data_IF_886316157652
#
_entry.id   IF_886316157652
#
_cell.length_a   1.000
_cell.length_b   1.000
_cell.length_c   1.000
_cell.angle_alpha   90.00
_cell.angle_beta   90.00
_cell.angle_gamma   90.00
#
_symmetry.space_group_name_H-M   'P 1'
#
loop_
_entity.id
_entity.type
_entity.pdbx_description
1 polymer ?
#
# COMPACT_ATOMS: atom_id res chain seq x y z
N UNK A 1 8.87 29.29 -1.19
CA UNK A 1 8.31 28.33 -2.09
C UNK A 1 8.88 26.87 -1.48
N UNK A 2 7.85 26.25 -1.11
CA UNK A 2 7.78 24.60 -0.44
C UNK A 2 7.74 24.07 -2.32
N UNK A 3 8.79 22.88 -2.59
CA UNK A 3 9.14 22.04 -4.05
C UNK A 3 8.06 21.49 -3.73
N UNK A 4 7.39 21.11 -5.17
CA UNK A 4 6.43 20.41 -5.41
C UNK A 4 6.80 18.99 -5.72
N UNK A 5 6.42 18.20 -4.38
CA UNK A 5 6.83 17.07 -4.30
C UNK A 5 6.86 16.24 -3.04
N UNK A 6 7.45 16.88 -2.07
CA UNK A 6 7.97 16.61 -0.53
C UNK A 6 6.79 16.25 0.68
N UNK A 7 6.18 16.24 0.28
CA UNK A 7 4.43 16.27 0.88
C UNK A 7 3.35 16.18 0.40
N UNK A 8 3.05 15.35 -0.71
CA UNK A 8 1.82 14.95 -1.64
C UNK A 8 1.71 13.44 -1.16
N UNK A 9 2.51 12.67 -0.55
CA UNK A 9 2.16 11.35 -0.15
C UNK A 9 1.71 11.56 1.17
N UNK A 10 1.15 12.78 1.94
CA UNK A 10 0.76 12.72 3.47
C UNK A 10 -0.16 13.80 2.92
N UNK A 11 -0.32 14.28 2.30
CA UNK A 11 -1.12 15.62 1.48
C UNK A 11 -2.61 14.81 1.56
N UNK A 12 -3.37 14.70 2.53
CA UNK A 12 -5.07 14.59 2.54
C UNK A 12 -5.86 14.71 1.61
N UNK A 13 -5.76 15.63 1.21
CA UNK A 13 -6.29 16.26 -0.03
C UNK A 13 -6.28 15.96 -1.73
N UNK A 14 -5.14 16.09 -1.47
CA UNK A 14 -3.89 15.53 -3.04
C UNK A 14 -4.48 14.02 -2.89
N UNK A 15 -4.24 13.38 -2.22
CA UNK A 15 -4.56 11.60 -1.51
C UNK A 15 -5.66 11.58 -1.90
N UNK A 16 -6.69 11.87 -1.53
CA UNK A 16 -8.17 11.89 -1.85
C UNK A 16 -8.75 11.98 -3.48
N UNK A 17 -8.12 13.53 -3.28
CA UNK A 17 -9.47 14.08 -4.39
C UNK A 17 -7.91 14.00 -5.95
N UNK A 18 -6.92 13.72 -5.97
CA UNK A 18 -6.07 13.55 -7.31
C UNK A 18 -5.40 11.74 -7.23
N UNK A 19 -4.69 11.50 -6.41
CA UNK A 19 -4.12 10.40 -6.10
C UNK A 19 -4.83 8.82 -6.62
N UNK A 20 -5.48 8.45 -5.68
CA UNK A 20 -6.93 7.73 -5.30
C UNK A 20 -8.28 8.16 -5.64
N UNK A 21 -8.79 9.39 -6.57
CA UNK A 21 -9.89 9.90 -6.98
C UNK A 21 -10.38 8.39 -7.54
N UNK A 22 -9.71 7.91 -8.61
CA UNK A 22 -10.02 6.49 -8.90
C UNK A 22 -8.69 5.27 -8.62
N UNK A 23 -9.17 3.96 -8.94
CA UNK A 23 -8.19 3.30 -8.35
C UNK A 23 -6.67 3.07 -9.57
N UNK A 24 -7.29 3.81 -10.40
CA UNK A 24 -6.27 3.53 -11.72
C UNK A 24 -4.49 3.55 -11.37
N UNK A 25 -4.46 4.58 -10.30
CA UNK A 25 -3.04 5.08 -9.96
C UNK A 25 -2.46 3.79 -8.97
N UNK A 26 -3.19 3.33 -8.48
CA UNK A 26 -2.70 1.97 -7.54
C UNK A 26 -3.01 0.86 -8.26
N UNK A 27 -3.57 0.12 -9.01
CA UNK A 27 -3.97 -0.30 -9.78
C UNK A 27 -2.35 -0.90 -10.84
N UNK A 28 -2.02 0.22 -11.30
CA UNK A 28 -0.75 0.26 -12.37
C UNK A 28 0.42 0.25 -11.12
N UNK A 29 0.11 0.68 -10.08
CA UNK A 29 1.53 0.19 -9.34
C UNK A 29 1.21 -1.23 -8.54
N UNK A 30 0.16 -1.72 -8.58
CA UNK A 30 -0.04 -3.32 -8.19
C UNK A 30 0.35 -4.38 -9.46
N UNK A 31 0.05 -3.61 -10.58
CA UNK A 31 0.19 -4.78 -12.13
C UNK A 31 1.72 -4.85 -12.31
N UNK A 32 2.61 -4.41 -11.59
CA UNK A 32 4.31 -4.79 -11.84
C UNK A 32 4.49 -5.75 -11.39
N UNK A 33 4.00 -6.45 -10.02
CA UNK A 33 3.63 -7.81 -9.28
C UNK A 33 3.33 -8.81 -10.04
N UNK A 34 3.10 -8.32 -11.06
CA UNK A 34 2.64 -9.71 -12.18
C UNK A 34 3.83 -10.48 -12.89
N UNK A 35 5.46 -9.44 -12.58
CA UNK A 35 6.25 -9.93 -12.73
C UNK A 35 7.44 -10.30 -11.81
N UNK A 36 6.55 -10.63 -10.79
CA UNK A 36 7.65 -11.09 -9.67
C UNK A 36 8.06 -12.22 -9.49
N UNK A 37 9.26 -12.90 -9.00
CA UNK A 37 9.96 -13.77 -9.39
C UNK A 37 10.79 -14.25 -7.78
N UNK A 38 10.60 -15.21 -7.36
CA UNK A 38 9.60 -16.09 -7.69
C UNK A 38 7.49 -15.29 -7.04
N UNK A 39 6.79 -15.78 -7.43
CA UNK A 39 5.30 -15.45 -7.73
C UNK A 39 5.05 -15.22 -6.33
N UNK A 40 5.01 -13.88 -5.58
CA UNK A 40 4.30 -14.13 -4.15
C UNK A 40 2.92 -13.40 -3.73
N UNK A 41 1.74 -14.38 -3.57
CA UNK A 41 0.75 -13.57 -2.95
C UNK A 41 0.50 -13.08 -1.57
N UNK A 42 1.06 -12.18 -1.50
CA UNK A 42 1.14 -10.89 -0.61
C UNK A 42 0.00 -10.99 0.69
N UNK A 43 -1.54 -10.97 -0.12
CA UNK A 43 -2.87 -10.92 0.27
C UNK A 43 -2.95 -12.47 0.58
N UNK A 44 -2.68 -13.21 0.18
CA UNK A 44 -3.02 -14.75 1.14
C UNK A 44 -1.64 -15.18 2.37
N UNK A 45 -0.64 -14.93 2.01
CA UNK A 45 0.19 -15.20 2.98
C UNK A 45 0.16 -13.88 4.06
N UNK A 46 -0.38 -12.91 4.04
CA UNK A 46 -0.84 -12.37 5.02
C UNK A 46 -1.67 -12.97 5.97
N UNK A 47 -3.03 -12.90 5.32
CA UNK A 47 -3.94 -13.47 5.73
C UNK A 47 -3.75 -15.17 6.28
N UNK A 48 -3.18 -15.91 6.20
CA UNK A 48 -2.63 -17.03 6.58
C UNK A 48 -1.49 -17.41 7.80
N UNK A 49 -1.31 -15.57 7.58
CA UNK A 49 -0.38 -15.33 9.17
C UNK A 49 -1.26 -15.04 9.75
N UNK A 50 -2.42 -14.11 9.62
CA UNK A 50 -3.59 -13.97 10.13
C UNK A 50 -4.46 -14.91 10.93
N UNK A 51 -4.56 -15.93 10.06
CA UNK A 51 -5.63 -17.18 10.26
C UNK A 51 -7.19 -17.50 10.96
N UNK A 52 -7.93 -15.98 10.57
CA UNK A 52 -8.90 -16.36 11.04
C UNK A 52 -9.64 -17.59 11.14
N UNK A 53 -10.33 -17.20 12.21
CA UNK A 53 -11.49 -18.56 12.74
C UNK A 53 -12.44 -18.50 11.58
N UNK A 54 -12.66 -17.62 10.75
CA UNK A 54 -13.56 -17.63 9.74
C UNK A 54 -14.93 -16.82 10.19
N UNK A 55 -14.95 -16.55 11.49
CA UNK A 55 -15.85 -16.13 12.23
C UNK A 55 -15.74 -14.37 13.33
N UNK A 56 -14.62 -14.36 12.51
CA UNK A 56 -14.29 -12.93 13.81
C UNK A 56 -14.52 -11.59 12.69
N UNK A 57 -14.57 -10.66 13.35
CA UNK A 57 -14.97 -9.54 12.97
C UNK A 57 -13.94 -8.26 12.55
N UNK A 58 -13.77 -8.81 10.83
CA UNK A 58 -12.36 -8.56 10.70
C UNK A 58 -12.77 -6.65 9.92
N UNK A 59 -11.23 -5.65 10.26
CA UNK A 59 -11.16 -4.31 9.82
C UNK A 59 -10.16 -4.34 9.02
N UNK A 60 -10.57 -3.95 7.56
CA UNK A 60 -9.09 -3.17 6.82
C UNK A 60 -9.20 -2.05 6.77
N UNK A 61 -8.49 -1.27 7.56
CA UNK A 61 -8.23 0.17 7.36
C UNK A 61 -6.93 0.73 6.24
N UNK A 62 -7.14 1.93 5.74
CA UNK A 62 -6.80 1.57 4.64
C UNK A 62 -7.02 1.14 3.60
N UNK A 63 -7.98 0.48 3.49
CA UNK A 63 -8.65 -1.08 2.50
C UNK A 63 -8.31 -0.46 0.79
N UNK A 64 -8.23 0.76 0.55
CA UNK A 64 -7.55 1.12 -0.95
C UNK A 64 -9.00 0.56 -1.69
N UNK A 65 -8.49 0.01 -3.00
CA UNK A 65 -9.18 -0.83 -3.91
C UNK A 65 -9.94 -2.29 -3.74
N UNK A 66 -9.63 -2.79 -2.34
CA UNK A 66 -10.28 -3.42 -1.68
C UNK A 66 -9.57 -5.16 -1.89
N UNK A 67 -8.23 -5.25 -1.87
CA UNK A 67 -7.60 -6.33 -2.06
C UNK A 67 -7.71 -7.54 -0.98
N UNK A 68 -7.91 -7.07 0.33
CA UNK A 68 -7.86 -7.90 1.26
C UNK A 68 -9.72 -8.20 1.62
N UNK A 69 -9.98 -7.36 1.07
CA UNK A 69 -11.58 -7.55 1.34
C UNK A 69 -12.52 -8.99 0.55
N UNK A 70 -11.49 -8.48 -0.82
CA UNK A 70 -12.20 -9.15 -1.52
C UNK A 70 -11.33 -10.84 -1.32
N UNK A 71 -10.66 -10.93 -0.89
CA UNK A 71 -9.47 -12.18 -0.92
C UNK A 71 -10.04 -12.83 0.71
N UNK A 72 -10.70 -12.09 1.26
CA UNK A 72 -11.52 -12.64 2.74
C UNK A 72 -12.69 -13.13 2.03
N UNK A 73 -13.57 -12.47 1.14
CA UNK A 73 -14.59 -13.13 0.00
C UNK A 73 -14.46 -14.53 -0.62
N UNK A 74 -13.15 -14.47 -1.04
CA UNK A 74 -12.68 -15.89 -1.96
C UNK A 74 -12.57 -17.06 -1.04
N UNK A 75 -12.03 -16.51 0.02
CA UNK A 75 -11.86 -17.50 1.34
C UNK A 75 -13.46 -17.88 2.22
N UNK A 76 -14.20 -17.06 1.80
CA UNK A 76 -14.92 -17.55 2.41
C UNK A 76 -15.42 -17.17 3.89
N UNK A 77 -14.71 -15.92 3.96
CA UNK A 77 -14.99 -15.54 5.28
C UNK A 77 -16.44 -15.06 5.81
N UNK A 78 -16.85 -15.89 6.71
CA UNK A 78 -18.08 -16.03 7.41
C UNK A 78 -18.94 -14.83 7.85
N UNK A 79 -17.98 -14.29 9.12
CA UNK A 79 -17.79 -13.14 10.46
C UNK A 79 -18.22 -11.79 9.22
N UNK A 80 -18.54 -11.01 9.83
CA UNK A 80 -18.53 -9.38 9.83
C UNK A 80 -17.11 -9.05 9.43
N UNK A 81 -17.12 -8.25 8.45
CA UNK A 81 -16.02 -7.34 7.61
C UNK A 81 -15.78 -6.14 6.97
N UNK A 82 -15.19 -5.11 7.16
CA UNK A 82 -15.64 -3.87 6.70
C UNK A 82 -14.22 -3.35 6.24
N UNK A 83 -14.17 -2.39 5.35
CA UNK A 83 -13.10 -1.69 4.74
C UNK A 83 -13.37 -0.12 4.97
N UNK A 84 -12.71 0.80 5.68
CA UNK A 84 -12.18 1.89 5.65
C UNK A 84 -11.29 2.70 4.74
N UNK A 85 -11.90 3.36 4.34
CA UNK A 85 -10.94 4.65 3.33
C UNK A 85 -11.35 5.56 3.66
N UNK A 86 -10.06 6.59 3.40
CA UNK A 86 -10.41 8.22 3.59
C UNK A 86 -11.04 8.61 1.54
N UNK A 87 -10.44 8.22 0.77
CA UNK A 87 -11.35 8.38 -0.52
C UNK A 87 -12.75 7.54 -0.70
N UNK A 88 -13.89 7.93 -1.42
CA UNK A 88 -14.59 7.13 -1.85
C UNK A 88 -14.37 6.89 -3.51
N UNK A 89 -13.66 7.29 -4.01
CA UNK A 89 -13.05 6.53 -5.03
C UNK A 89 -12.31 5.21 -4.80
N UNK A 90 -11.80 5.02 -4.02
CA UNK A 90 -11.50 3.62 -3.40
C UNK A 90 -12.33 3.15 -2.82
N UNK A 91 -13.61 3.01 -2.61
CA UNK A 91 -14.51 2.74 -1.48
C UNK A 91 -15.55 1.88 -2.95
N UNK A 92 -15.44 2.78 -4.05
CA UNK A 92 -16.37 2.39 -5.17
C UNK A 92 -15.55 1.13 -5.80
N UNK A 93 -14.36 1.41 -6.41
CA UNK A 93 -13.57 0.44 -6.59
C UNK A 93 -13.49 -0.77 -5.58
N UNK A 94 -13.48 -1.10 -4.07
CA UNK A 94 -13.98 -2.09 -3.49
C UNK A 94 -14.97 -2.53 -3.50
N UNK A 95 -15.86 -1.80 -3.40
CA UNK A 95 -17.43 -2.55 -3.47
C UNK A 95 -17.60 -3.25 -5.15
N UNK A 96 -17.04 -2.94 -6.00
CA UNK A 96 -16.96 -3.65 -7.27
C UNK A 96 -16.35 -4.73 -7.45
N UNK A 97 -14.97 -4.82 -6.56
CA UNK A 97 -13.78 -5.94 -6.46
C UNK A 97 -14.28 -7.19 -5.52
N UNK A 98 -14.72 -6.99 -4.42
CA UNK A 98 -15.76 -7.59 -3.45
C UNK A 98 -16.96 -8.08 -3.55
N UNK A 99 -18.16 -7.54 -4.47
CA UNK A 99 -19.21 -7.68 -4.80
C UNK A 99 -19.09 -8.84 -5.59
N UNK A 100 -18.44 -9.16 -6.83
CA UNK A 100 -18.13 -10.26 -7.42
C UNK A 100 -17.54 -11.96 -6.71
N UNK A 101 -17.21 -11.78 -5.60
CA UNK A 101 -16.51 -12.85 -4.77
C UNK A 101 -16.97 -12.99 -3.45
N UNK A 102 -18.03 -11.96 -2.75
CA UNK A 102 -18.21 -12.30 -1.67
C UNK A 102 -19.37 -12.96 -1.46
N UNK A 103 -19.85 -13.82 -0.63
CA UNK A 103 -21.20 -14.11 -0.12
C UNK A 103 -21.78 -13.40 0.86
N UNK A 104 -20.88 -12.48 1.57
CA UNK A 104 -21.60 -11.02 2.63
C UNK A 104 -20.65 -10.19 1.56
N UNK A 105 -21.33 -8.80 1.66
CA UNK A 105 -20.95 -7.85 1.04
C UNK A 105 -19.92 -7.27 2.03
N UNK A 106 -18.46 -6.67 1.91
CA UNK A 106 -18.25 -5.79 3.20
C UNK A 106 -19.03 -4.35 3.47
N UNK A 107 -19.28 -4.24 4.87
CA UNK A 107 -19.66 -2.57 4.76
C UNK A 107 -18.28 -1.63 4.74
N UNK A 108 -18.76 -0.92 3.75
CA UNK A 108 -17.66 0.25 3.52
C UNK A 108 -17.97 1.63 3.95
N UNK A 109 -16.90 2.25 4.70
CA UNK A 109 -16.80 3.62 5.56
C UNK A 109 -15.83 4.47 5.21
N UNK A 110 -16.19 5.88 4.88
CA UNK A 110 -15.68 7.19 4.53
C UNK A 110 -15.01 7.46 5.77
N UNK A 111 -13.66 7.22 6.19
CA UNK A 111 -13.16 7.66 7.06
C UNK A 111 -11.59 7.46 7.36
N UNK A 112 -11.10 8.70 8.39
CA UNK A 112 -9.55 8.91 8.72
C UNK A 112 -9.38 7.74 9.72
N UNK A 113 -7.78 7.20 9.45
CA UNK A 113 -7.37 6.19 10.24
C UNK A 113 -6.70 7.22 11.89
N UNK A 114 -6.75 8.58 11.58
CA UNK A 114 -6.34 8.96 12.84
C UNK A 114 -7.85 8.93 13.92
N UNK A 115 -8.74 8.90 13.28
CA UNK A 115 -10.44 9.06 14.20
C UNK A 115 -11.23 7.96 13.55
N UNK A 116 -11.07 6.54 13.78
CA UNK A 116 -12.24 5.98 12.97
C UNK A 116 -13.12 5.88 13.65
N UNK A 117 -14.53 5.70 12.95
CA UNK A 117 -16.04 5.66 13.28
C UNK A 117 -16.18 4.44 13.86
N UNK A 118 -15.36 3.84 14.66
CA UNK A 118 -15.58 2.38 15.38
C UNK A 118 -15.63 2.21 17.19
N UNK A 119 -16.46 1.85 17.71
CA UNK A 119 -16.51 1.46 19.36
C UNK A 119 -15.06 0.73 19.55
N UNK A 120 -14.26 0.76 20.40
CA UNK A 120 -13.36 0.24 21.39
C UNK A 120 -13.94 -1.14 21.30
N UNK A 121 -12.39 -2.01 20.74
CA UNK A 121 -12.45 -3.44 20.80
C UNK A 121 -13.70 -4.14 19.93
N UNK A 122 -14.07 -3.38 18.99
CA UNK A 122 -14.72 -3.36 17.53
C UNK A 122 -14.36 -4.61 17.12
N UNK A 123 -13.03 -5.24 17.03
CA UNK A 123 -12.40 -5.82 15.52
C UNK A 123 -11.84 -6.91 16.53
N UNK A 124 -11.89 -8.20 16.08
CA UNK A 124 -10.51 -9.27 16.19
C UNK A 124 -9.02 -9.83 15.78
N UNK A 125 -9.57 -8.54 14.22
CA UNK A 125 -8.76 -8.87 13.29
C UNK A 125 -8.55 -7.31 12.67
N UNK A 126 -7.72 -6.56 12.95
CA UNK A 126 -7.49 -5.21 12.21
C UNK A 126 -6.33 -5.37 10.73
N UNK A 127 -6.53 -4.67 9.66
CA UNK A 127 -5.31 -4.90 8.87
C UNK A 127 -5.41 -3.42 8.67
N UNK A 128 -4.21 -3.10 8.43
CA UNK A 128 -3.64 -2.05 7.84
C UNK A 128 -2.42 -1.88 6.90
N UNK A 129 -2.61 -2.17 5.64
CA UNK A 129 -1.76 -2.69 4.68
C UNK A 129 -1.34 -1.72 3.66
N UNK A 130 0.01 -0.99 4.31
CA UNK A 130 0.43 -0.34 3.05
C UNK A 130 0.05 0.80 2.94
N UNK A 131 -0.96 1.33 3.93
CA UNK A 131 -1.43 2.87 4.91
C UNK A 131 -0.53 4.13 5.71
N UNK A 132 -0.08 3.22 6.41
CA UNK A 132 0.22 4.11 7.41
C UNK A 132 1.63 4.91 7.09
N UNK A 133 2.02 5.00 5.88
CA UNK A 133 3.00 5.83 5.01
C UNK A 133 2.35 6.98 4.30
N UNK A 134 0.86 7.06 4.52
CA UNK A 134 -0.13 8.34 3.96
C UNK A 134 -0.13 8.78 5.28
N UNK A 135 0.09 8.50 6.17
CA UNK A 135 -0.92 9.44 7.38
C UNK A 135 0.82 10.48 7.90
N UNK A 136 0.06 11.33 8.43
CA UNK A 136 1.12 12.57 8.99
C UNK A 136 1.40 12.08 9.80
N UNK A 137 0.38 11.89 10.92
CA UNK A 137 0.87 11.43 12.42
C UNK A 137 0.28 9.75 12.47
N UNK A 138 1.71 9.21 12.24
CA UNK A 138 1.47 7.48 12.44
C UNK A 138 1.07 7.22 13.68
N UNK A 139 1.42 8.08 14.83
CA UNK A 139 1.18 7.50 15.91
C UNK A 139 -0.45 7.38 16.17
N UNK A 140 -1.33 8.52 16.09
CA UNK A 140 -2.43 8.37 16.51
C UNK A 140 -3.10 7.41 15.49
N UNK A 141 -2.72 7.43 14.13
CA UNK A 141 -3.80 6.00 13.58
C UNK A 141 -3.17 4.64 14.25
N UNK A 142 -2.08 4.36 14.54
CA UNK A 142 -1.69 3.43 15.60
C UNK A 142 -2.75 3.19 16.89
N UNK A 143 -2.82 4.35 17.73
CA UNK A 143 -3.89 4.22 18.38
C UNK A 143 -4.98 3.90 18.45
N UNK A 144 -5.41 4.76 17.31
CA UNK A 144 -6.74 4.20 17.04
C UNK A 144 -7.13 2.68 16.59
N UNK A 145 -5.66 2.22 15.66
CA UNK A 145 -6.20 0.94 15.28
C UNK A 145 -5.54 0.12 16.86
N UNK A 146 -4.81 0.07 17.26
CA UNK A 146 -5.23 -0.70 18.66
C UNK A 146 -6.41 -0.48 19.77
N UNK A 147 -6.93 0.85 19.90
CA UNK A 147 -8.23 1.16 20.64
C UNK A 147 -9.04 0.13 19.76
N UNK A 148 -9.27 0.10 18.54
CA UNK A 148 -10.76 -0.56 17.73
C UNK A 148 -10.18 -2.25 18.06
N UNK A 149 -9.05 -2.81 17.83
CA UNK A 149 -8.92 -3.84 17.91
C UNK A 149 -8.95 -4.30 19.74
N UNK A 150 -9.64 -5.56 19.93
CA UNK A 150 -10.07 -5.91 21.05
C UNK A 150 -8.86 -6.32 21.74
N UNK A 151 -8.86 -6.57 23.33
CA UNK A 151 -7.80 -7.16 24.06
C UNK A 151 -8.21 -8.37 23.21
N UNK A 152 -6.78 -9.81 23.21
CA UNK A 152 -6.55 -10.90 22.37
C UNK A 152 -6.97 -10.59 21.10
N UNK A 153 -7.05 -9.62 20.47
CA UNK A 153 -7.46 -9.55 18.94
C UNK A 153 -5.91 -9.57 18.28
N UNK A 154 -5.68 -9.01 17.02
CA UNK A 154 -4.58 -9.16 16.42
C UNK A 154 -4.52 -7.84 15.68
N UNK A 155 -3.81 -6.80 15.42
CA UNK A 155 -3.56 -6.27 14.13
C UNK A 155 -2.35 -6.36 13.64
N UNK A 156 -2.41 -6.16 12.07
CA UNK A 156 -1.19 -6.72 11.19
C UNK A 156 -1.41 -5.58 10.41
N UNK A 157 0.02 -4.78 10.38
CA UNK A 157 0.28 -3.63 9.53
C UNK A 157 1.25 -4.07 8.44
N UNK A 158 0.83 -3.46 7.42
CA UNK A 158 1.85 -4.17 6.19
C UNK A 158 2.41 -2.78 5.76
N UNK A 159 3.96 -2.98 5.44
CA UNK A 159 4.94 -1.99 5.31
C UNK A 159 6.18 -2.37 4.37
N UNK A 160 7.27 -1.73 3.86
CA UNK A 160 8.18 -1.67 3.29
C UNK A 160 9.42 -1.45 3.80
N UNK A 161 10.18 -2.73 3.41
CA UNK A 161 11.86 -2.28 3.47
C UNK A 161 12.24 -1.05 2.73
N UNK A 162 13.29 -0.81 3.41
CA UNK A 162 14.14 0.49 2.96
C UNK A 162 14.35 -0.08 1.63
N UNK A 163 15.34 -0.64 1.11
CA UNK A 163 15.80 -1.31 -0.01
C UNK A 163 14.64 -1.93 -1.19
N UNK A 164 13.02 -1.69 -0.84
CA UNK A 164 11.90 -1.39 -1.62
C UNK A 164 12.00 -0.86 -2.57
N UNK A 165 12.08 -1.54 -4.27
CA UNK A 165 11.81 -0.78 -5.50
C UNK A 165 13.28 -0.14 -5.51
N UNK A 166 14.79 -0.53 -5.14
CA UNK A 166 15.53 0.45 -5.11
C UNK A 166 16.28 0.90 -5.99
N UNK A 167 16.04 0.11 -7.51
CA UNK A 167 16.75 -0.27 -8.29
C UNK A 167 15.75 0.93 -9.35
N UNK A 168 14.50 0.45 -9.13
CA UNK A 168 13.36 1.35 -9.87
C UNK A 168 13.55 3.26 -8.96
N UNK A 169 13.80 2.86 -8.19
CA UNK A 169 13.91 4.58 -7.55
C UNK A 169 15.68 5.50 -7.64
N UNK A 170 16.56 4.68 -8.39
CA UNK A 170 17.25 5.09 -8.35
C UNK A 170 17.40 5.35 -9.91
N UNK A 171 16.96 4.62 -11.01
CA UNK A 171 16.59 5.20 -12.46
C UNK A 171 15.95 5.98 -12.32
N UNK A 172 14.74 6.12 -11.62
CA UNK A 172 13.82 7.60 -11.56
C UNK A 172 14.55 9.02 -11.22
N UNK A 173 15.42 8.57 -9.92
CA UNK A 173 16.02 10.33 -9.73
C UNK A 173 17.38 10.78 -10.84
N UNK A 174 17.71 9.32 -11.04
CA UNK A 174 18.96 9.92 -12.45
C UNK A 174 17.88 10.37 -13.41
N UNK A 175 17.17 10.09 -13.61
CA UNK A 175 16.33 10.55 -15.22
C UNK A 175 15.74 12.06 -14.71
N UNK A 176 15.43 12.13 -13.28
CA UNK A 176 14.71 13.55 -12.97
C UNK A 176 15.78 14.68 -12.66
N UNK A 177 16.88 13.98 -12.28
CA UNK A 177 18.43 15.05 -12.00
C UNK A 177 18.76 15.60 -13.80
N UNK A 178 18.94 14.82 -14.89
CA UNK A 178 18.53 15.08 -16.17
C UNK A 178 17.72 15.77 -16.61
N UNK A 179 16.79 16.25 -16.39
CA UNK A 179 15.65 17.20 -17.13
C UNK A 179 15.80 18.18 -15.82
N UNK A 180 17.05 18.72 -15.22
CA UNK A 180 17.05 19.85 -14.25
C UNK A 180 15.77 19.54 -12.87
N UNK A 181 15.37 18.56 -12.39
CA UNK A 181 14.33 18.34 -11.71
C UNK A 181 14.88 17.61 -10.51
N UNK A 182 15.05 17.70 -9.12
CA UNK A 182 15.05 17.27 -7.87
C UNK A 182 14.16 16.24 -7.61
N UNK A 183 14.25 15.22 -7.07
CA UNK A 183 13.33 14.06 -6.46
C UNK A 183 13.45 14.58 -5.10
N UNK A 184 12.31 15.33 -4.08
CA UNK A 184 12.29 15.31 -3.12
C UNK A 184 12.67 13.76 -1.50
N UNK A 185 13.23 13.93 -1.10
CA UNK A 185 13.77 12.73 -0.39
C UNK A 185 12.59 12.17 0.19
N UNK A 186 12.04 10.84 -0.03
CA UNK A 186 10.81 10.16 0.50
C UNK A 186 11.30 9.79 1.88
N UNK A 187 10.93 10.25 2.79
CA UNK A 187 10.35 9.88 4.09
C UNK A 187 8.79 9.24 4.03
N UNK A 188 9.08 7.60 3.88
CA UNK A 188 7.98 6.74 3.95
C UNK A 188 8.64 6.18 5.12
N UNK A 189 7.78 5.75 6.00
CA UNK A 189 7.56 4.92 7.23
C UNK A 189 7.83 3.63 6.55
N UNK A 190 8.92 3.15 6.80
CA UNK A 190 9.40 1.85 6.68
C UNK A 190 9.21 0.70 7.94
N UNK A 191 9.41 -0.24 7.10
CA UNK A 191 8.83 -1.65 8.34
C UNK A 191 9.86 -1.33 9.42
N UNK A 192 10.94 -1.04 9.66
CA UNK A 192 11.83 -1.03 10.53
C UNK A 192 11.39 0.06 11.34
N UNK A 193 11.23 1.10 11.13
CA UNK A 193 10.26 2.65 11.65
C UNK A 193 9.40 1.78 12.35
N UNK A 194 8.08 1.49 10.97
CA UNK A 194 6.57 0.76 11.52
C UNK A 194 6.33 -0.30 13.15
N UNK A 195 7.67 -0.81 13.47
CA UNK A 195 8.35 -2.26 14.59
C UNK A 195 8.33 -1.01 15.49
N UNK A 196 9.30 -0.27 15.12
CA UNK A 196 9.58 0.46 16.40
C UNK A 196 8.72 1.31 16.78
N UNK A 197 7.75 1.86 16.42
CA UNK A 197 6.32 2.51 16.96
C UNK A 197 5.26 1.78 17.58
N UNK A 198 5.61 0.28 16.54
CA UNK A 198 4.78 -0.65 17.48
C UNK A 198 5.05 -1.19 18.45
N UNK A 199 5.97 -1.46 18.68
CA UNK A 199 6.60 -2.35 20.04
C UNK A 199 5.79 -1.23 21.72
N UNK A 200 6.26 -0.14 21.78
CA UNK A 200 5.80 0.11 22.60
C UNK A 200 4.26 0.13 23.02
N UNK A 201 3.67 -0.32 21.74
CA UNK A 201 1.98 -0.15 21.85
C UNK A 201 1.29 -1.41 22.32
N UNK A 202 1.95 -2.33 21.57
CA UNK A 202 1.53 -3.93 21.73
C UNK A 202 2.61 -4.96 22.15
N UNK A 203 2.09 -5.60 23.43
CA UNK A 203 2.53 -6.89 24.12
C UNK A 203 3.48 -7.82 23.32
N UNK A 204 3.12 -7.73 22.05
CA UNK A 204 3.93 -8.24 21.12
C UNK A 204 3.99 -8.15 19.52
N UNK A 205 5.04 -8.31 18.99
CA UNK A 205 5.02 -7.68 17.77
C UNK A 205 5.96 -8.61 17.03
N UNK A 206 5.88 -9.23 15.93
CA UNK A 206 6.07 -10.45 15.12
C UNK A 206 6.67 -9.77 13.72
N UNK A 207 7.83 -9.72 13.21
CA UNK A 207 8.31 -9.36 12.08
C UNK A 207 8.04 -10.85 11.05
N UNK A 208 7.29 -10.39 9.59
CA UNK A 208 7.61 -10.91 8.48
C UNK A 208 7.81 -10.41 7.41
N UNK A 209 9.09 -10.99 6.53
CA UNK A 209 9.90 -10.21 5.35
C UNK A 209 9.35 -11.31 4.22
N UNK A 210 9.05 -10.37 3.47
CA UNK A 210 8.28 -11.06 2.06
C UNK A 210 9.65 -10.27 0.64
N UNK A 211 10.63 -10.82 0.40
CA UNK A 211 11.79 -10.29 -0.30
C UNK A 211 11.58 -11.13 -1.53
N UNK A 212 11.51 -10.67 -2.72
CA UNK A 212 11.64 -11.39 -4.01
C UNK A 212 12.03 -9.88 -5.28
N UNK A 213 11.89 -10.62 -6.49
CA UNK A 213 12.68 -9.61 -7.23
C UNK A 213 11.46 -9.43 -8.31
N UNK A 214 11.39 -8.43 -9.36
CA UNK A 214 10.34 -8.05 -10.44
C UNK A 214 11.17 -8.26 -11.53
N UNK A 215 10.94 -8.94 -12.51
CA UNK A 215 11.50 -9.29 -13.57
C UNK A 215 11.12 -8.84 -14.51
N UNK A 216 10.60 -7.22 -15.19
CA UNK A 216 10.04 -6.29 -15.53
C UNK A 216 11.23 -6.48 -17.35
N UNK A 217 9.94 -7.07 -18.48
CA UNK A 217 10.08 -7.20 -19.88
C UNK A 217 10.37 -6.27 -20.63
N UNK A 218 10.40 -4.92 -20.27
CA UNK A 218 10.51 -3.94 -20.86
C UNK A 218 10.28 -2.58 -20.04
N UNK A 219 10.18 -1.55 -20.98
CA UNK A 219 9.77 -0.19 -21.12
C UNK A 219 8.48 -0.24 -20.46
N UNK A 220 7.76 -0.28 -21.33
CA UNK A 220 5.57 -0.48 -20.72
C UNK A 220 5.47 -0.42 -19.21
N UNK A 221 5.66 -1.10 -18.37
CA UNK A 221 5.59 -1.83 -17.31
C UNK A 221 5.66 -0.63 -16.13
N UNK A 222 7.28 -0.22 -16.32
CA UNK A 222 8.03 1.20 -16.18
C UNK A 222 7.36 2.52 -16.19
N UNK A 223 6.94 2.18 -17.40
CA UNK A 223 6.59 3.88 -18.06
C UNK A 223 5.07 3.69 -16.91
N UNK A 224 4.12 2.67 -16.89
CA UNK A 224 3.22 2.99 -16.35
C UNK A 224 3.08 2.89 -14.92
N UNK A 225 3.99 2.87 -14.26
CA UNK A 225 4.42 2.41 -12.76
C UNK A 225 4.82 4.08 -12.79
N UNK A 226 5.56 4.80 -13.00
CA UNK A 226 5.72 6.16 -13.50
C UNK A 226 5.07 7.24 -13.60
N UNK A 227 3.50 6.75 -14.41
CA UNK A 227 2.40 7.84 -14.85
C UNK A 227 2.07 7.38 -13.41
N UNK A 228 1.83 6.57 -12.31
CA UNK A 228 1.33 6.49 -11.15
C UNK A 228 1.80 7.34 -10.23
N UNK A 229 3.43 7.88 -10.24
CA UNK A 229 3.73 8.20 -9.05
C UNK A 229 3.16 9.62 -9.08
N UNK A 230 2.72 10.40 -7.60
CA UNK A 230 2.65 11.55 -7.63
C UNK A 230 3.39 13.01 -8.22
N UNK A 231 4.95 12.61 -7.95
CA UNK A 231 5.87 13.26 -8.70
C UNK A 231 5.71 13.55 -10.29
N UNK A 232 4.99 12.68 -10.88
CA UNK A 232 4.87 13.29 -12.32
C UNK A 232 3.19 13.98 -12.19
N UNK A 233 2.71 14.01 -11.73
CA UNK A 233 2.00 15.05 -11.45
C UNK A 233 1.81 16.77 -10.87
N UNK A 234 1.18 17.44 -12.48
CA UNK A 234 1.80 18.81 -12.27
C UNK A 234 3.12 19.40 -12.97
N UNK A 235 3.62 18.01 -13.54
CA UNK A 235 4.82 18.25 -14.52
C UNK A 235 3.98 18.61 -15.61
N UNK A 236 4.50 19.48 -16.75
CA UNK A 236 4.20 20.00 -18.11
C UNK A 236 4.37 18.65 -18.83
N UNK A 237 4.96 17.87 -18.55
CA UNK A 237 5.20 17.05 -19.62
C UNK A 237 5.59 15.58 -18.98
N UNK A 238 4.62 14.82 -18.59
CA UNK A 238 4.83 13.53 -18.19
C UNK A 238 6.06 12.90 -18.98
N UNK A 239 5.44 12.76 -20.12
CA UNK A 239 6.16 12.13 -21.21
C UNK A 239 7.52 12.07 -21.11
N UNK A 240 8.28 13.61 -21.05
CA UNK A 240 9.64 13.46 -20.87
C UNK A 240 10.59 12.58 -19.86
N UNK A 241 9.58 12.67 -18.28
CA UNK A 241 10.23 12.35 -17.62
C UNK A 241 9.76 10.49 -17.54
N UNK A 242 8.69 10.15 -18.25
CA UNK A 242 8.91 8.91 -18.83
C UNK A 242 9.99 8.25 -19.80
N UNK A 243 10.17 9.06 -20.68
CA UNK A 243 11.38 9.21 -21.65
C UNK A 243 12.64 9.05 -21.13
N UNK A 244 12.94 9.75 -20.56
CA UNK A 244 14.55 10.06 -19.97
C UNK A 244 13.87 9.04 -18.50
N UNK A 245 13.08 8.06 -17.95
CA UNK A 245 13.13 6.77 -17.17
C UNK A 245 13.59 5.54 -18.64
N UNK A 246 13.06 5.59 -19.29
CA UNK A 246 12.91 4.68 -20.16
C UNK A 246 14.01 4.12 -21.02
N UNK A 247 14.61 5.64 -21.43
CA UNK A 247 16.52 5.46 -21.65
C UNK A 247 17.22 4.61 -21.37
N UNK A 248 17.01 4.57 -19.43
CA UNK A 248 17.74 4.05 -18.71
C UNK A 248 18.06 2.84 -18.26
N UNK A 249 16.54 1.82 -18.92
CA UNK A 249 16.67 0.68 -18.50
C UNK A 249 17.38 -0.03 -19.72
N UNK A 250 17.74 -1.29 -19.64
CA UNK A 250 18.73 -2.32 -20.75
C UNK A 250 18.02 -2.47 -21.81
N UNK A 251 18.79 -2.44 -22.37
CA UNK A 251 18.60 -1.98 -23.97
C UNK A 251 19.30 -3.23 -24.98
N UNK A 252 18.77 -4.65 -24.63
CA UNK A 252 19.29 -5.43 -24.59
C UNK A 252 18.02 -6.65 -25.18
N UNK A 253 17.64 -7.53 -26.62
CA UNK A 253 16.81 -8.15 -26.52
C UNK A 253 16.64 -9.37 -25.16
N UNK A 254 15.81 -9.30 -24.87
CA UNK A 254 15.41 -10.35 -23.41
C UNK A 254 16.05 -10.26 -21.95
N UNK A 255 16.92 -9.06 -21.94
CA UNK A 255 17.09 -8.22 -21.07
C UNK A 255 15.91 -7.85 -20.10
N UNK A 256 16.09 -8.43 -18.62
CA UNK A 256 14.70 -7.73 -17.58
C UNK A 256 15.01 -6.98 -17.14
N UNK A 257 14.55 -5.72 -16.66
CA UNK A 257 14.90 -4.81 -16.06
C UNK A 257 14.58 -5.80 -14.28
N UNK A 258 15.59 -5.84 -13.30
CA UNK A 258 15.75 -6.44 -12.33
C UNK A 258 15.21 -5.63 -11.23
N UNK A 259 14.37 -5.40 -10.03
CA UNK A 259 14.14 -4.73 -9.54
C UNK A 259 13.72 -4.89 -8.14
N UNK A 260 14.61 -5.29 -6.72
CA UNK A 260 14.50 -5.70 -5.91
C UNK A 260 13.12 -5.46 -5.01
N UNK A 261 11.97 -6.48 -4.63
CA UNK A 261 10.95 -6.12 -4.20
C UNK A 261 11.18 -6.98 -2.75
N UNK A 262 10.81 -5.60 -1.47
CA UNK A 262 10.41 -6.14 0.21
C UNK A 262 9.38 -5.40 0.89
N UNK A 263 8.52 -5.95 0.49
CA UNK A 263 7.24 -5.93 1.86
C UNK A 263 7.41 -6.64 2.98
N UNK A 264 6.79 -6.30 3.82
CA UNK A 264 6.13 -7.43 5.21
C UNK A 264 5.37 -6.95 5.88
N UNK A 265 5.32 -7.84 6.76
CA UNK A 265 4.14 -7.24 8.12
C UNK A 265 4.84 -7.57 9.17
N UNK A 266 4.17 -6.46 10.11
CA UNK A 266 4.13 -6.89 12.02
C UNK A 266 2.55 -7.15 12.41
N UNK A 267 2.70 -8.40 12.50
CA UNK A 267 1.72 -8.91 13.49
C UNK A 267 2.04 -8.57 14.71
N UNK A 268 0.78 -7.84 15.52
CA UNK A 268 0.72 -7.49 16.73
C UNK A 268 -0.25 -7.61 17.56
N UNK A 269 -0.09 -8.69 18.55
CA UNK A 269 -1.34 -9.04 19.72
C UNK A 269 -0.87 -8.11 21.21
#
# INVERSE_FOLDING_TARGET
>A
MAEPGAGLWADRTFLREVQYQTDRNLAARQSIYAYQQPPVNLMSQVLDLAAPCGFEVVADIGCGNGLYLAELGRRRHAGPFLGVDMSPGMLRAARQRAGDTARRSPALLAADATALPLRNAATDLTLAMHMLYHVPEPGQAIAELRRVTRPGGRLIVGLNGTDHLQEMRDVITAALASIGRDRAPRERLTLDQGETLLRPVFASVTRHDFVSRLLLPGPEPVADYVRSLPETKGVATPESVIAAVTSRLPDRPGAAFEVTTHSGCLVCA
#
